data_IF_510752896499
#
_entry.id   IF_510752896499
#
_cell.length_a   1.000
_cell.length_b   1.000
_cell.length_c   1.000
_cell.angle_alpha   90.00
_cell.angle_beta   90.00
_cell.angle_gamma   90.00
#
_symmetry.space_group_name_H-M   'P 1'
#
loop_
_entity.id
_entity.type
_entity.pdbx_description
1 polymer ?
#
# COMPACT_ATOMS: atom_id res chain seq x y z
N UNK A 1 -20.02 -12.58 -15.63
CA UNK A 1 -20.28 -11.05 -15.96
C UNK A 1 -20.64 -10.46 -17.06
N UNK A 2 -21.93 -10.07 -17.44
CA UNK A 2 -22.81 -9.40 -18.29
C UNK A 2 -22.53 -7.63 -18.77
N UNK A 3 -21.61 -7.27 -19.19
CA UNK A 3 -21.46 -5.85 -19.38
C UNK A 3 -22.74 -5.31 -20.08
N UNK A 4 -23.71 -4.73 -19.18
CA UNK A 4 -24.85 -3.83 -19.49
C UNK A 4 -23.92 -2.69 -20.17
N UNK A 5 -24.58 -2.38 -21.50
CA UNK A 5 -24.14 -1.10 -21.92
C UNK A 5 -25.03 -0.08 -21.91
N UNK A 6 -25.31 1.04 -21.11
CA UNK A 6 -26.50 1.75 -20.87
C UNK A 6 -25.95 2.67 -21.80
N UNK A 7 -27.38 2.93 -22.54
CA UNK A 7 -27.20 4.11 -24.08
C UNK A 7 -26.93 5.44 -23.39
N UNK A 8 -26.22 6.08 -24.33
CA UNK A 8 -25.66 7.56 -23.64
C UNK A 8 -26.19 8.68 -24.23
N UNK A 9 -27.93 8.93 -23.63
CA UNK A 9 -28.87 9.37 -23.52
C UNK A 9 -28.75 11.18 -23.03
N UNK A 10 -27.81 11.39 -22.17
CA UNK A 10 -28.41 11.91 -21.27
C UNK A 10 -27.07 13.47 -21.56
N UNK A 11 -26.31 13.73 -22.57
CA UNK A 11 -25.57 15.04 -23.45
C UNK A 11 -26.18 16.31 -23.49
N UNK A 12 -27.40 16.53 -23.21
CA UNK A 12 -27.80 17.80 -23.82
C UNK A 12 -28.46 19.15 -22.71
N UNK A 13 -28.16 18.53 -21.51
CA UNK A 13 -28.41 19.96 -20.65
C UNK A 13 -26.46 20.27 -19.71
N UNK A 14 -25.83 20.45 -20.45
CA UNK A 14 -24.19 20.16 -20.10
C UNK A 14 -23.26 21.48 -20.88
N UNK A 15 -24.17 22.45 -20.61
CA UNK A 15 -23.60 23.90 -21.53
C UNK A 15 -23.10 25.34 -20.53
N UNK A 16 -23.50 25.28 -19.28
CA UNK A 16 -22.72 26.39 -18.71
C UNK A 16 -21.83 26.17 -16.86
N UNK A 17 -21.41 24.88 -17.19
CA UNK A 17 -20.75 24.56 -15.86
C UNK A 17 -19.37 24.69 -16.41
N UNK A 18 -18.10 25.11 -15.38
CA UNK A 18 -16.67 24.59 -15.33
C UNK A 18 -16.56 23.11 -15.77
N UNK A 19 -15.18 22.37 -17.17
CA UNK A 19 -15.72 21.31 -17.22
C UNK A 19 -15.02 20.64 -15.83
N UNK A 20 -14.47 20.93 -15.10
CA UNK A 20 -13.75 20.06 -13.91
C UNK A 20 -14.60 20.08 -12.71
N UNK A 21 -15.81 20.83 -12.53
CA UNK A 21 -16.98 20.22 -11.19
C UNK A 21 -17.75 19.54 -12.39
N UNK A 22 -17.76 19.10 -13.59
CA UNK A 22 -18.60 18.16 -14.12
C UNK A 22 -18.40 17.11 -14.28
N UNK A 23 -16.86 16.97 -14.27
CA UNK A 23 -16.07 15.38 -14.29
C UNK A 23 -16.14 15.04 -13.20
N UNK A 24 -15.82 15.71 -11.95
CA UNK A 24 -15.86 15.91 -10.43
C UNK A 24 -17.47 14.60 -9.77
N UNK A 25 -18.41 15.60 -10.40
CA UNK A 25 -20.12 15.22 -10.08
C UNK A 25 -20.52 13.70 -10.79
N UNK A 26 -20.14 13.65 -12.18
CA UNK A 26 -19.85 12.42 -12.66
C UNK A 26 -19.35 11.03 -12.65
N UNK A 27 -18.08 11.41 -12.03
CA UNK A 27 -17.29 10.37 -11.16
C UNK A 27 -17.95 9.71 -9.99
N UNK A 28 -18.59 10.91 -9.01
CA UNK A 28 -19.23 10.33 -7.85
C UNK A 28 -20.60 9.43 -7.91
N UNK A 29 -21.18 9.84 -9.17
CA UNK A 29 -21.88 8.65 -9.44
C UNK A 29 -21.99 7.61 -10.12
N UNK A 30 -20.86 7.74 -11.23
CA UNK A 30 -20.72 6.21 -11.55
C UNK A 30 -19.59 5.12 -10.93
N UNK A 31 -18.65 6.02 -9.95
CA UNK A 31 -17.69 5.22 -8.26
C UNK A 31 -19.17 3.77 -8.13
N UNK A 32 -20.25 4.85 -7.89
CA UNK A 32 -20.92 4.01 -6.84
C UNK A 32 -21.96 2.73 -7.34
N UNK A 33 -22.33 2.63 -8.49
CA UNK A 33 -23.07 1.99 -9.49
C UNK A 33 -22.58 0.69 -9.39
N UNK A 34 -21.02 0.43 -8.83
CA UNK A 34 -20.49 -0.97 -8.82
C UNK A 34 -20.63 -1.37 -7.61
N UNK A 35 -20.84 -0.99 -6.55
CA UNK A 35 -21.12 -1.18 -5.25
C UNK A 35 -23.20 -1.15 -4.72
N UNK A 36 -24.00 -0.77 -5.38
CA UNK A 36 -25.15 -0.78 -5.37
C UNK A 36 -26.21 -1.60 -6.45
N UNK A 37 -27.30 -2.35 -5.61
CA UNK A 37 -28.50 -2.94 -6.04
C UNK A 37 -29.03 -2.42 -7.26
N UNK A 38 -29.67 -2.73 -7.79
CA UNK A 38 -30.82 -2.48 -9.12
C UNK A 38 -31.96 -0.85 -8.41
N UNK A 39 -32.44 -1.29 -7.13
CA UNK A 39 -33.69 -0.08 -6.73
C UNK A 39 -32.52 1.21 -6.02
N UNK A 40 -31.36 0.65 -5.55
CA UNK A 40 -30.53 1.81 -5.45
C UNK A 40 -29.73 2.61 -6.41
N UNK A 41 -29.90 1.63 -7.76
CA UNK A 41 -29.14 2.68 -8.92
C UNK A 41 -30.32 3.33 -9.44
N UNK A 42 -31.44 2.85 -9.53
CA UNK A 42 -33.23 3.81 -9.94
C UNK A 42 -33.28 4.31 -9.29
N UNK A 43 -32.73 4.58 -7.79
CA UNK A 43 -33.02 5.55 -6.94
C UNK A 43 -31.92 6.98 -7.15
N UNK A 44 -30.57 6.77 -7.63
CA UNK A 44 -29.70 7.10 -8.27
C UNK A 44 -29.85 8.02 -8.69
N UNK A 45 -30.46 7.72 -10.24
CA UNK A 45 -30.78 8.52 -11.77
C UNK A 45 -31.85 9.18 -10.68
N UNK A 46 -32.62 9.25 -10.05
CA UNK A 46 -33.45 10.56 -9.44
C UNK A 46 -32.95 11.69 -8.90
N UNK A 47 -32.20 10.78 -8.00
CA UNK A 47 -31.45 12.18 -7.49
C UNK A 47 -30.59 12.87 -8.05
N UNK A 48 -29.80 12.31 -9.26
CA UNK A 48 -29.22 12.77 -10.59
C UNK A 48 -30.49 13.92 -11.19
N UNK A 49 -31.15 13.57 -11.57
CA UNK A 49 -32.29 14.36 -12.11
C UNK A 49 -32.85 15.58 -11.39
N UNK A 50 -32.98 14.99 -9.89
CA UNK A 50 -33.15 16.14 -8.84
C UNK A 50 -32.32 17.84 -8.67
N UNK A 51 -30.82 17.11 -8.69
CA UNK A 51 -29.49 17.93 -8.43
C UNK A 51 -29.87 18.76 -10.02
N UNK A 52 -29.99 18.19 -11.22
CA UNK A 52 -29.84 18.38 -12.53
C UNK A 52 -30.98 20.25 -12.32
N UNK A 53 -31.99 19.51 -11.83
CA UNK A 53 -33.32 20.47 -11.90
C UNK A 53 -32.92 21.71 -10.57
N UNK A 54 -32.20 21.05 -9.72
CA UNK A 54 -31.72 22.23 -9.26
C UNK A 54 -30.99 23.58 -9.31
N UNK A 55 -29.72 22.63 -10.36
CA UNK A 55 -28.91 23.61 -11.40
C UNK A 55 -30.00 24.88 -12.45
N UNK A 56 -30.93 24.27 -13.18
CA UNK A 56 -32.12 24.97 -13.68
C UNK A 56 -32.66 25.65 -13.12
N UNK A 57 -33.18 25.34 -11.94
CA UNK A 57 -33.98 26.66 -11.04
C UNK A 57 -33.29 27.79 -10.54
N UNK A 58 -31.59 27.41 -10.09
CA UNK A 58 -30.53 28.66 -10.06
C UNK A 58 -30.11 29.22 -11.14
N UNK A 59 -30.10 28.73 -12.52
CA UNK A 59 -30.00 29.90 -13.50
C UNK A 59 -31.15 30.14 -14.25
N UNK A 60 -32.54 30.05 -14.13
CA UNK A 60 -33.89 30.55 -13.88
C UNK A 60 -33.42 31.94 -12.87
N UNK A 61 -33.95 31.51 -11.81
CA UNK A 61 -33.19 32.52 -10.68
C UNK A 61 -32.27 33.62 -11.08
N UNK A 62 -30.73 33.66 -11.87
CA UNK A 62 -29.78 34.27 -12.12
C UNK A 62 -30.49 35.07 -13.42
N UNK A 63 -31.44 35.03 -14.15
CA UNK A 63 -31.90 35.33 -15.52
C UNK A 63 -32.96 36.34 -14.93
N UNK A 64 -33.67 35.93 -14.18
CA UNK A 64 -34.69 36.84 -13.50
C UNK A 64 -34.28 37.92 -12.79
N UNK A 65 -33.08 37.73 -12.17
CA UNK A 65 -32.24 38.87 -11.41
C UNK A 65 -31.51 40.16 -12.64
N UNK A 66 -30.89 39.38 -13.52
CA UNK A 66 -30.52 40.34 -14.11
C UNK A 66 -31.70 40.93 -15.17
N UNK A 67 -32.82 40.51 -15.56
CA UNK A 67 -33.98 41.58 -15.67
C UNK A 67 -34.69 42.42 -14.48
N UNK A 68 -34.57 41.97 -13.30
CA UNK A 68 -34.92 42.69 -12.24
C UNK A 68 -34.79 44.13 -12.26
N UNK A 69 -32.67 44.33 -12.36
CA UNK A 69 -32.15 45.11 -12.21
C UNK A 69 -32.37 46.25 -13.17
N UNK A 70 -32.62 45.59 -14.37
CA UNK A 70 -33.78 47.16 -14.97
C UNK A 70 -34.86 47.52 -14.65
N UNK A 71 -36.03 46.76 -14.27
CA UNK A 71 -36.97 47.31 -13.80
C UNK A 71 -36.99 48.10 -12.55
N UNK A 72 -35.96 47.69 -11.47
CA UNK A 72 -36.10 48.02 -10.03
C UNK A 72 -35.63 49.77 -10.14
N UNK A 73 -34.36 50.00 -10.84
CA UNK A 73 -34.32 51.09 -11.49
C UNK A 73 -35.03 52.24 -12.42
N UNK A 74 -36.33 51.92 -12.59
CA UNK A 74 -37.53 52.87 -13.67
C UNK A 74 -38.26 53.61 -12.17
N UNK A 75 -38.92 54.84 -13.01
CA UNK A 75 -39.07 55.63 -12.07
C UNK A 75 -40.71 55.43 -13.03
N UNK A 76 -41.24 54.50 -13.39
CA UNK A 76 -42.19 53.85 -14.12
C UNK A 76 -43.06 53.03 -12.70
N UNK A 77 -44.26 53.17 -12.42
CA UNK A 77 -44.77 52.45 -11.26
C UNK A 77 -45.40 50.92 -11.68
N UNK A 78 -45.73 50.43 -13.02
CA UNK A 78 -45.92 49.50 -13.60
C UNK A 78 -44.44 48.53 -13.38
N UNK A 79 -43.33 49.46 -14.39
CA UNK A 79 -42.48 48.38 -14.21
C UNK A 79 -41.39 47.68 -13.27
N UNK A 80 -41.43 48.77 -12.21
CA UNK A 80 -41.43 48.50 -10.33
C UNK A 80 -42.24 47.52 -9.61
N UNK A 81 -43.45 47.07 -10.27
CA UNK A 81 -44.55 45.98 -9.84
C UNK A 81 -43.76 45.45 -10.47
N UNK A 82 -43.64 45.05 -12.00
CA UNK A 82 -42.78 43.58 -12.56
C UNK A 82 -41.81 43.46 -11.96
N UNK A 83 -40.93 44.46 -11.54
CA UNK A 83 -39.16 43.98 -10.84
C UNK A 83 -39.42 43.25 -9.70
N UNK A 84 -40.77 43.48 -8.76
CA UNK A 84 -41.08 42.98 -7.74
C UNK A 84 -41.04 41.46 -7.67
N UNK A 85 -42.34 41.38 -8.92
CA UNK A 85 -43.01 40.17 -9.33
C UNK A 85 -41.56 39.17 -9.33
N UNK A 86 -40.55 39.37 -10.30
CA UNK A 86 -39.65 38.55 -10.79
C UNK A 86 -38.49 38.72 -9.41
N UNK A 87 -38.19 39.33 -8.73
CA UNK A 87 -37.38 39.13 -7.43
C UNK A 87 -38.29 38.50 -6.40
N UNK A 88 -39.64 38.06 -6.58
CA UNK A 88 -40.25 37.21 -5.50
C UNK A 88 -39.89 35.78 -6.59
N UNK A 89 -40.21 35.71 -7.72
CA UNK A 89 -39.67 34.52 -8.54
C UNK A 89 -38.26 33.92 -8.25
N UNK A 90 -37.33 34.81 -8.42
CA UNK A 90 -36.28 34.26 -8.25
C UNK A 90 -35.59 34.12 -7.06
N UNK A 91 -36.60 34.67 -5.75
CA UNK A 91 -36.32 34.31 -4.34
C UNK A 91 -36.99 32.43 -4.03
N UNK A 92 -38.23 32.54 -5.06
CA UNK A 92 -38.79 31.13 -4.94
C UNK A 92 -37.60 29.93 -5.54
N UNK A 93 -37.38 30.32 -6.44
CA UNK A 93 -36.34 29.34 -7.35
C UNK A 93 -35.05 28.93 -6.49
N UNK A 94 -34.51 29.80 -6.10
CA UNK A 94 -33.36 29.85 -5.37
C UNK A 94 -33.99 28.73 -3.91
N UNK A 95 -34.73 28.82 -3.14
CA UNK A 95 -35.35 28.24 -2.07
C UNK A 95 -35.60 26.85 -2.84
N UNK A 96 -36.47 26.28 -3.83
CA UNK A 96 -36.74 24.76 -4.26
C UNK A 96 -35.68 24.60 -4.79
N UNK A 97 -34.32 25.54 -5.23
CA UNK A 97 -33.16 24.22 -5.83
C UNK A 97 -32.43 24.02 -4.42
N UNK A 98 -32.15 24.91 -3.48
CA UNK A 98 -31.26 24.39 -1.91
C UNK A 98 -32.46 22.91 -1.70
N UNK A 99 -33.70 23.40 -1.57
CA UNK A 99 -34.65 21.90 -1.10
C UNK A 99 -34.15 20.58 -2.03
N UNK A 100 -34.42 20.58 -3.35
CA UNK A 100 -33.62 19.70 -4.15
C UNK A 100 -32.04 18.76 -3.45
N UNK A 101 -31.58 20.08 -3.18
CA UNK A 101 -29.82 19.73 -3.18
C UNK A 101 -29.54 18.99 -1.44
N UNK A 102 -30.56 19.89 -0.74
CA UNK A 102 -30.65 19.07 0.27
C UNK A 102 -31.52 17.47 1.01
N UNK A 103 -32.42 17.16 -0.26
CA UNK A 103 -33.05 15.65 -0.37
C UNK A 103 -31.99 15.23 -0.86
N UNK A 104 -31.81 15.74 -2.36
CA UNK A 104 -30.75 14.90 -3.01
C UNK A 104 -29.14 14.65 -2.28
N UNK A 105 -28.27 15.05 -1.75
CA UNK A 105 -27.05 14.99 -1.15
C UNK A 105 -27.57 14.27 0.40
N UNK A 106 -28.24 14.29 0.54
CA UNK A 106 -28.73 13.91 2.32
C UNK A 106 -28.85 12.43 1.84
N UNK A 107 -30.00 11.85 0.19
CA UNK A 107 -30.49 10.56 0.15
C UNK A 107 -29.41 9.85 -0.36
N UNK A 108 -27.78 10.82 -1.04
CA UNK A 108 -26.82 10.05 -1.69
C UNK A 108 -25.83 10.17 -0.24
N UNK A 109 -25.55 10.48 0.66
CA UNK A 109 -25.19 10.38 1.91
C UNK A 109 -25.81 8.55 2.36
N UNK A 110 -27.02 8.61 2.59
CA UNK A 110 -27.08 6.92 2.87
C UNK A 110 -26.92 5.81 2.38
N UNK A 111 -27.44 6.37 1.01
CA UNK A 111 -26.42 5.33 -0.24
C UNK A 111 -25.17 4.81 0.31
N UNK A 112 -24.63 6.28 0.41
CA UNK A 112 -22.73 6.11 0.39
C UNK A 112 -22.64 5.01 1.70
N UNK A 113 -23.16 5.72 2.98
CA UNK A 113 -23.16 4.85 4.10
C UNK A 113 -23.40 4.23 4.31
N UNK A 114 -24.23 3.41 4.12
CA UNK A 114 -24.99 1.83 3.72
C UNK A 114 -23.56 1.31 2.85
N UNK A 115 -23.33 1.31 2.15
CA UNK A 115 -22.06 0.82 1.31
C UNK A 115 -21.07 0.93 1.94
N UNK A 116 -20.11 1.85 2.58
CA UNK A 116 -19.22 1.60 3.67
C UNK A 116 -19.20 1.13 4.39
N UNK A 117 -20.35 0.93 5.35
CA UNK A 117 -21.31 0.42 6.65
C UNK A 117 -20.83 -1.03 6.73
N UNK A 118 -21.17 -1.75 5.39
CA UNK A 118 -21.27 -2.79 5.18
C UNK A 118 -20.22 -3.71 3.96
N UNK A 119 -18.67 -2.35 3.97
CA UNK A 119 -18.22 -3.20 3.38
C UNK A 119 -16.61 -3.91 3.85
N UNK A 120 -16.25 -4.74 3.13
CA UNK A 120 -15.11 -5.24 3.95
C UNK A 120 -13.76 -4.75 3.61
N UNK A 121 -13.01 -3.70 4.45
CA UNK A 121 -11.73 -2.90 4.19
C UNK A 121 -10.57 -4.24 4.70
N UNK A 122 -9.62 -4.18 3.77
CA UNK A 122 -8.32 -4.96 3.82
C UNK A 122 -7.64 -3.85 4.55
N UNK A 123 -7.80 -2.54 4.50
CA UNK A 123 -6.78 -1.79 5.43
C UNK A 123 -7.39 -1.10 6.29
N UNK A 124 -7.37 -1.06 7.97
CA UNK A 124 -7.68 -1.17 8.87
C UNK A 124 -7.81 0.97 8.62
N UNK A 125 -6.66 1.10 8.48
CA UNK A 125 -6.45 2.69 8.22
C UNK A 125 -7.64 3.27 7.04
N UNK A 126 -7.42 2.97 5.95
CA UNK A 126 -8.30 3.30 4.72
C UNK A 126 -9.87 3.51 5.56
N UNK A 127 -10.26 2.06 6.57
CA UNK A 127 -12.37 2.04 7.05
C UNK A 127 -12.35 3.36 8.00
N UNK A 128 -11.07 3.99 8.58
CA UNK A 128 -10.86 4.53 9.41
C UNK A 128 -11.02 6.07 8.99
N UNK A 129 -10.41 6.31 7.56
CA UNK A 129 -10.20 7.58 7.01
C UNK A 129 -11.47 7.22 6.36
N UNK A 130 -12.23 6.85 5.52
CA UNK A 130 -13.70 6.30 5.22
C UNK A 130 -14.92 7.00 6.12
N UNK A 131 -14.55 6.30 7.16
CA UNK A 131 -15.24 6.88 8.56
C UNK A 131 -15.23 8.45 8.57
N UNK A 132 -13.92 8.67 8.22
CA UNK A 132 -13.64 9.97 9.17
C UNK A 132 -14.60 11.39 7.62
N UNK A 133 -14.57 10.70 6.53
CA UNK A 133 -14.80 11.62 5.24
C UNK A 133 -16.22 11.58 5.42
N UNK A 134 -16.94 10.12 5.95
CA UNK A 134 -18.47 10.35 6.25
C UNK A 134 -19.06 11.44 7.40
N UNK A 135 -17.83 11.35 8.29
CA UNK A 135 -18.13 11.93 9.39
C UNK A 135 -18.41 13.61 9.03
N UNK A 136 -17.47 13.82 8.24
CA UNK A 136 -17.12 15.49 7.23
C UNK A 136 -18.34 16.13 6.40
N UNK A 137 -18.99 14.84 5.70
CA UNK A 137 -19.88 14.77 4.91
C UNK A 137 -21.33 15.14 5.70
N UNK A 138 -21.87 14.13 7.02
CA UNK A 138 -22.73 14.56 7.94
C UNK A 138 -22.47 15.73 8.16
N UNK A 139 -21.51 16.30 8.53
CA UNK A 139 -21.22 17.50 9.25
C UNK A 139 -21.90 18.75 8.24
N UNK A 140 -21.21 18.51 6.70
CA UNK A 140 -21.52 19.34 5.71
C UNK A 140 -23.12 19.47 5.17
N UNK A 141 -23.88 18.28 5.31
CA UNK A 141 -25.50 18.31 5.29
C UNK A 141 -25.72 18.91 6.56
N UNK A 142 -25.79 19.04 7.83
CA UNK A 142 -26.35 19.65 8.79
C UNK A 142 -25.69 21.19 8.51
N UNK A 143 -25.05 21.71 8.38
CA UNK A 143 -24.58 22.76 8.33
C UNK A 143 -25.19 23.58 6.82
N UNK A 144 -25.64 22.36 6.06
CA UNK A 144 -26.74 23.15 4.55
C UNK A 144 -27.61 23.28 5.24
N UNK A 145 -28.09 22.35 5.96
CA UNK A 145 -29.60 22.32 6.16
C UNK A 145 -30.07 23.64 7.32
N UNK A 146 -28.70 23.93 8.50
CA UNK A 146 -29.28 24.72 9.14
C UNK A 146 -29.59 26.29 8.36
N UNK A 147 -28.36 26.19 7.18
CA UNK A 147 -28.75 27.50 6.60
C UNK A 147 -30.22 27.69 5.46
N UNK A 148 -30.40 26.73 5.51
CA UNK A 148 -31.19 26.37 4.79
C UNK A 148 -32.81 26.77 5.53
N UNK A 149 -33.11 26.45 6.55
CA UNK A 149 -33.63 26.00 8.00
C UNK A 149 -34.89 27.62 8.10
N UNK A 150 -33.93 28.43 8.00
CA UNK A 150 -34.65 29.80 8.22
C UNK A 150 -35.53 30.00 6.75
N UNK A 151 -35.45 29.82 5.85
CA UNK A 151 -36.84 30.00 4.69
C UNK A 151 -36.86 29.08 4.83
N UNK A 152 -37.38 27.91 5.21
CA UNK A 152 -38.49 27.13 5.05
C UNK A 152 -39.95 27.14 5.04
N UNK A 153 -40.24 28.16 5.84
CA UNK A 153 -41.12 28.61 6.48
C UNK A 153 -41.69 30.19 5.38
N UNK A 154 -40.71 30.85 4.87
CA UNK A 154 -40.82 32.15 4.43
C UNK A 154 -41.38 32.10 3.36
N UNK A 155 -42.51 32.63 3.26
CA UNK A 155 -43.56 33.28 1.58
C UNK A 155 -42.52 34.07 1.01
N UNK A 156 -43.24 33.94 -0.15
CA UNK A 156 -42.23 34.86 -0.96
C UNK A 156 -42.70 36.43 -0.86
N UNK A 157 -43.83 36.52 -0.42
CA UNK A 157 -44.03 37.81 -0.07
C UNK A 157 -43.29 38.82 1.22
N UNK A 158 -42.67 37.82 2.00
CA UNK A 158 -42.75 38.78 3.05
C UNK A 158 -40.50 38.78 2.88
N UNK A 159 -39.99 38.66 2.19
CA UNK A 159 -38.81 38.70 1.64
C UNK A 159 -38.61 40.38 0.93
N UNK A 160 -37.94 41.01 1.97
CA UNK A 160 -37.56 42.66 2.00
C UNK A 160 -36.02 42.51 1.42
N UNK A 161 -36.09 43.63 0.93
CA UNK A 161 -34.75 43.52 -0.16
C UNK A 161 -32.92 43.28 0.28
N UNK A 162 -33.10 43.69 1.56
CA UNK A 162 -31.98 43.46 2.08
C UNK A 162 -32.03 41.92 2.96
N UNK A 163 -33.12 41.14 2.90
CA UNK A 163 -33.14 39.87 3.30
C UNK A 163 -32.71 38.99 2.16
N UNK A 164 -33.08 39.62 0.83
CA UNK A 164 -32.64 38.42 -0.53
C UNK A 164 -31.29 38.70 -1.14
N UNK A 165 -30.69 39.78 0.03
CA UNK A 165 -28.86 39.76 -0.40
C UNK A 165 -28.30 38.55 0.51
N UNK A 166 -29.01 38.51 1.59
CA UNK A 166 -28.82 37.15 2.33
C UNK A 166 -28.74 35.88 1.97
N UNK A 167 -30.20 35.77 1.64
CA UNK A 167 -30.68 35.12 0.90
C UNK A 167 -30.06 34.25 -0.21
N UNK A 168 -29.40 34.96 -0.78
CA UNK A 168 -28.49 34.76 -2.16
C UNK A 168 -27.48 33.90 -1.35
N UNK A 169 -26.91 34.69 -0.97
CA UNK A 169 -25.31 34.31 -0.24
C UNK A 169 -25.81 32.62 0.38
N UNK A 170 -26.92 32.39 1.56
CA UNK A 170 -27.12 31.58 2.26
C UNK A 170 -27.14 30.32 1.08
N UNK A 171 -28.15 30.79 0.14
CA UNK A 171 -28.48 29.47 -0.78
C UNK A 171 -27.11 28.66 -1.37
N UNK A 172 -26.31 30.04 -1.82
CA UNK A 172 -25.04 29.58 -2.69
C UNK A 172 -24.24 28.90 -1.36
N UNK A 173 -24.38 29.02 -0.19
CA UNK A 173 -23.41 28.66 1.07
C UNK A 173 -23.96 27.24 1.30
N UNK A 174 -25.23 26.80 1.05
CA UNK A 174 -26.03 25.41 1.38
C UNK A 174 -25.72 24.15 0.18
N UNK A 175 -25.54 25.33 -0.99
CA UNK A 175 -25.06 24.40 -2.27
C UNK A 175 -24.05 24.15 -2.20
N UNK A 176 -22.82 24.74 -2.04
CA UNK A 176 -21.19 24.51 -1.25
C UNK A 176 -21.47 23.40 -0.34
N UNK A 177 -21.84 22.81 0.49
CA UNK A 177 -22.07 22.18 1.64
C UNK A 177 -22.12 21.12 1.44
N UNK A 178 -23.95 21.13 0.64
CA UNK A 178 -24.31 19.69 0.01
C UNK A 178 -23.13 19.47 -1.04
N UNK A 179 -22.32 20.32 -1.78
CA UNK A 179 -21.78 19.81 -2.77
C UNK A 179 -20.69 18.87 -1.83
N UNK A 180 -20.22 19.71 -0.99
CA UNK A 180 -18.68 19.24 0.01
C UNK A 180 -18.93 17.96 0.57
N UNK A 181 -20.44 17.35 0.98
CA UNK A 181 -20.64 16.42 1.52
C UNK A 181 -20.99 15.39 0.70
N UNK A 182 -21.21 15.66 -0.87
CA UNK A 182 -20.94 14.23 -2.02
C UNK A 182 -19.73 13.98 -2.24
N UNK A 183 -18.43 15.24 -2.27
CA UNK A 183 -17.10 15.21 -2.30
C UNK A 183 -16.62 13.97 -1.19
N UNK A 184 -16.87 14.42 -0.09
CA UNK A 184 -16.18 13.70 0.81
C UNK A 184 -16.96 12.23 1.06
N UNK A 185 -18.35 11.61 0.59
CA UNK A 185 -18.96 10.20 0.21
C UNK A 185 -18.04 9.74 -0.78
N UNK A 186 -17.86 10.71 -2.28
CA UNK A 186 -16.86 9.95 -3.32
C UNK A 186 -15.65 9.51 -2.63
N UNK A 187 -15.20 10.90 -1.45
CA UNK A 187 -13.74 10.46 -1.27
C UNK A 187 -13.33 9.02 0.00
N UNK A 188 -14.42 8.70 0.18
CA UNK A 188 -14.98 7.76 1.12
C UNK A 188 -15.02 6.15 0.80
N UNK A 189 -15.55 6.61 -0.53
CA UNK A 189 -15.88 5.15 -1.66
C UNK A 189 -14.75 5.01 -2.42
N UNK A 190 -13.98 5.84 -2.82
CA UNK A 190 -12.44 6.12 -3.67
C UNK A 190 -11.61 5.12 -2.60
N UNK A 191 -11.55 5.31 -1.61
CA UNK A 191 -10.73 4.33 -0.80
C UNK A 191 -10.70 2.74 -0.60
N UNK A 192 -12.49 2.40 -0.65
CA UNK A 192 -12.96 1.13 -0.82
C UNK A 192 -12.94 0.66 -2.25
N UNK A 193 -12.51 1.05 -3.52
CA UNK A 193 -11.82 1.25 -4.90
C UNK A 193 -10.83 1.05 -5.48
N UNK A 194 -10.11 1.67 -4.53
CA UNK A 194 -8.41 1.10 -5.00
C UNK A 194 -8.21 0.03 -4.14
N UNK A 195 -8.47 -0.33 -3.00
CA UNK A 195 -7.90 -1.76 -1.99
C UNK A 195 -7.76 -2.65 -2.74
N UNK A 196 -8.13 -3.06 -3.71
CA UNK A 196 -7.75 -4.73 -4.40
C UNK A 196 -6.97 -3.96 -5.42
N UNK A 197 -6.75 -2.75 -5.89
CA UNK A 197 -5.42 -2.13 -6.88
C UNK A 197 -4.01 -2.49 -6.21
N UNK A 198 -4.45 -1.49 -4.84
CA UNK A 198 -2.67 -1.29 -4.04
C UNK A 198 -2.55 -3.30 -3.09
N UNK A 199 -3.37 -3.66 -2.89
CA UNK A 199 -3.22 -5.03 -2.86
C UNK A 199 -2.39 -6.13 -3.74
N UNK A 200 -3.04 -5.76 -4.75
CA UNK A 200 -2.18 -6.33 -5.92
C UNK A 200 -1.04 -6.05 -6.81
N UNK A 201 -0.68 -4.74 -6.45
CA UNK A 201 0.36 -3.93 -6.29
C UNK A 201 1.12 -4.56 -5.57
N UNK A 202 1.48 -4.57 -4.16
CA UNK A 202 1.78 -4.99 -3.85
C UNK A 202 1.77 -6.36 -3.36
N UNK A 203 1.39 -7.23 -3.90
CA UNK A 203 1.36 -8.88 -4.07
C UNK A 203 2.54 -8.99 -5.29
N UNK A 204 2.20 -7.89 -6.34
CA UNK A 204 3.45 -8.23 -7.82
C UNK A 204 4.89 -7.63 -7.25
N UNK A 205 5.00 -6.85 -6.26
CA UNK A 205 5.68 -6.70 -5.64
C UNK A 205 6.83 -7.31 -4.81
N UNK A 206 6.16 -8.50 -3.78
CA UNK A 206 6.57 -9.55 -3.46
C UNK A 206 7.18 -10.41 -4.27
N UNK A 207 6.04 -10.64 -5.64
CA UNK A 207 6.45 -11.66 -6.08
C UNK A 207 7.75 -11.51 -6.81
N UNK A 208 8.07 -10.18 -7.28
CA UNK A 208 9.45 -9.39 -7.89
C UNK A 208 10.53 -9.52 -7.08
N UNK A 209 10.41 -9.33 -5.43
CA UNK A 209 11.56 -9.64 -5.02
C UNK A 209 11.88 -10.78 -4.71
N UNK A 210 10.73 -11.92 -4.51
CA UNK A 210 11.21 -13.19 -4.15
C UNK A 210 11.52 -13.79 -5.38
N UNK A 211 11.50 -13.55 -6.52
CA UNK A 211 12.11 -14.06 -7.84
C UNK A 211 13.58 -13.48 -7.79
N UNK A 212 13.96 -12.09 -7.35
CA UNK A 212 15.68 -12.07 -7.37
C UNK A 212 15.68 -12.63 -6.34
N UNK A 213 14.95 -12.81 -5.04
CA UNK A 213 15.75 -13.19 -3.84
C UNK A 213 16.12 -14.64 -4.66
N UNK A 214 15.12 -15.83 -4.73
CA UNK A 214 15.59 -16.80 -5.67
C UNK A 214 16.93 -16.87 -6.40
N UNK A 215 16.52 -16.31 -7.34
CA UNK A 215 17.72 -16.13 -7.96
C UNK A 215 19.28 -16.01 -7.60
N UNK A 216 19.26 -15.15 -6.70
CA UNK A 216 20.73 -14.63 -5.62
C UNK A 216 21.07 -16.18 -4.58
N UNK A 217 19.82 -16.88 -4.27
CA UNK A 217 19.55 -18.40 -3.58
C UNK A 217 20.87 -18.25 -2.67
N UNK A 218 20.84 -16.83 -1.50
CA UNK A 218 21.90 -17.08 -0.47
C UNK A 218 21.20 -17.11 0.87
N UNK A 219 21.64 -17.52 2.06
CA UNK A 219 20.99 -17.12 3.37
C UNK A 219 20.24 -15.55 3.57
N UNK A 220 21.27 -15.10 3.42
CA UNK A 220 21.57 -12.98 3.60
C UNK A 220 20.00 -13.01 2.72
N UNK A 221 20.25 -13.04 1.72
CA UNK A 221 18.73 -12.63 0.43
C UNK A 221 17.55 -13.72 1.19
N UNK A 222 17.03 -14.43 1.63
CA UNK A 222 16.09 -15.26 2.18
C UNK A 222 15.82 -14.03 3.54
N UNK A 223 16.97 -14.23 4.40
CA UNK A 223 16.98 -13.53 5.58
C UNK A 223 16.16 -11.39 5.36
N UNK A 224 16.57 -11.47 4.40
CA UNK A 224 16.18 -10.03 3.68
C UNK A 224 15.06 -9.91 3.39
N UNK A 225 14.01 -10.92 2.10
CA UNK A 225 13.59 -11.17 2.01
C UNK A 225 12.16 -11.41 3.30
N UNK A 226 12.29 -12.09 4.75
CA UNK A 226 12.04 -12.45 5.54
C UNK A 226 11.49 -10.75 6.37
N UNK A 227 12.48 -9.84 6.54
CA UNK A 227 12.74 -8.91 6.71
C UNK A 227 11.65 -8.10 6.61
N UNK A 228 11.71 -7.95 5.28
CA UNK A 228 11.24 -7.04 4.71
C UNK A 228 9.34 -7.17 4.40
N UNK A 229 8.87 -8.94 4.49
CA UNK A 229 8.23 -9.15 4.57
C UNK A 229 7.18 -10.40 5.50
N UNK A 230 7.53 -9.83 6.48
CA UNK A 230 7.51 -10.61 7.97
C UNK A 230 6.28 -12.12 7.82
N UNK A 231 4.92 -11.09 7.11
CA UNK A 231 3.95 -12.41 6.95
C UNK A 231 3.85 -11.94 5.45
N UNK A 232 4.63 -12.52 4.81
CA UNK A 232 4.60 -12.66 3.07
C UNK A 232 4.32 -13.69 2.55
N UNK A 233 3.98 -14.17 1.36
CA UNK A 233 3.68 -15.74 0.74
C UNK A 233 4.52 -16.38 1.06
N UNK A 234 5.94 -16.29 0.68
CA UNK A 234 7.02 -17.62 0.44
C UNK A 234 7.90 -17.09 2.10
N UNK A 235 7.18 -16.95 3.23
CA UNK A 235 7.99 -16.48 4.39
C UNK A 235 8.57 -18.38 4.86
N UNK A 236 7.69 -18.96 4.75
CA UNK A 236 7.60 -19.99 4.64
C UNK A 236 8.60 -21.17 4.02
N UNK A 237 8.41 -20.57 2.86
CA UNK A 237 9.88 -21.52 1.74
C UNK A 237 11.23 -20.57 1.84
N UNK A 238 11.11 -19.06 2.08
CA UNK A 238 12.21 -18.79 2.36
C UNK A 238 12.94 -19.76 3.38
N UNK A 239 12.61 -20.09 4.71
CA UNK A 239 12.67 -20.65 5.95
C UNK A 239 13.23 -22.14 5.15
N UNK A 240 12.20 -22.95 4.88
CA UNK A 240 12.81 -24.26 4.19
C UNK A 240 14.13 -24.12 3.28
N UNK A 241 14.50 -23.10 2.49
CA UNK A 241 15.76 -22.90 1.68
C UNK A 241 16.77 -22.42 2.59
N UNK A 242 16.55 -21.68 3.24
CA UNK A 242 17.66 -21.40 4.72
C UNK A 242 18.33 -22.49 5.02
N UNK A 243 17.00 -23.71 5.24
CA UNK A 243 17.75 -24.95 6.39
C UNK A 243 18.33 -25.84 5.11
N UNK A 244 17.78 -25.55 4.31
CA UNK A 244 18.71 -27.08 3.15
C UNK A 244 19.83 -26.52 2.58
N UNK A 245 20.14 -24.90 2.62
CA UNK A 245 21.76 -24.75 2.57
C UNK A 245 22.43 -24.63 3.63
N UNK A 246 22.09 -24.24 5.25
CA UNK A 246 22.55 -24.77 6.18
C UNK A 246 22.87 -26.24 5.96
N UNK A 247 22.21 -27.16 5.64
CA UNK A 247 22.35 -28.35 5.79
C UNK A 247 23.43 -28.59 4.74
N UNK A 248 23.37 -28.48 3.53
CA UNK A 248 24.24 -28.80 2.21
C UNK A 248 25.58 -28.39 2.77
N UNK A 249 25.61 -27.15 3.59
CA UNK A 249 26.77 -26.87 4.40
C UNK A 249 27.81 -27.92 5.27
N UNK A 250 26.67 -28.51 6.08
CA UNK A 250 26.83 -29.61 7.16
C UNK A 250 27.30 -30.92 6.32
N UNK A 251 26.32 -31.20 5.44
CA UNK A 251 26.58 -32.03 5.08
C UNK A 251 28.50 -32.02 4.20
N UNK A 252 28.20 -31.52 3.22
CA UNK A 252 30.12 -31.12 3.18
C UNK A 252 31.23 -30.90 3.89
N UNK A 253 31.01 -30.34 5.05
CA UNK A 253 31.76 -30.63 6.23
C UNK A 253 32.25 -32.01 6.76
N UNK A 254 30.60 -33.26 6.38
CA UNK A 254 30.99 -34.16 7.09
C UNK A 254 31.46 -35.66 6.25
N UNK A 255 31.24 -35.15 5.15
CA UNK A 255 31.61 -36.76 4.26
C UNK A 255 32.50 -36.93 3.70
N UNK A 256 33.74 -36.30 3.74
CA UNK A 256 34.67 -36.60 3.47
C UNK A 256 36.39 -36.70 4.45
N UNK A 257 36.41 -37.86 5.43
CA UNK A 257 37.99 -37.68 5.86
C UNK A 257 39.11 -37.33 4.63
N UNK A 258 38.92 -37.51 3.57
CA UNK A 258 39.83 -37.54 2.50
C UNK A 258 40.14 -35.19 2.22
N UNK A 259 41.65 -35.31 3.20
CA UNK A 259 42.15 -34.09 3.01
C UNK A 259 42.33 -33.62 1.40
N UNK A 260 41.91 -34.20 0.88
CA UNK A 260 42.23 -33.62 -0.93
C UNK A 260 40.99 -33.45 -1.58
N UNK A 261 39.67 -33.49 -0.87
CA UNK A 261 38.67 -32.83 -1.15
C UNK A 261 38.05 -31.18 -0.14
N UNK A 262 37.90 -30.46 -1.30
CA UNK A 262 37.06 -29.02 -0.24
C UNK A 262 38.55 -28.50 0.39
N UNK A 263 37.47 -27.65 1.55
CA UNK A 263 38.45 -27.27 2.31
C UNK A 263 38.33 -27.98 3.59
N UNK A 264 40.18 -28.23 3.83
CA UNK A 264 40.00 -28.86 5.08
C UNK A 264 41.15 -28.07 6.10
N UNK A 265 41.29 -28.51 7.29
CA UNK A 265 42.19 -28.12 8.57
C UNK A 265 42.48 -29.00 9.15
N UNK A 266 43.93 -29.25 9.22
CA UNK A 266 44.94 -30.09 9.48
C UNK A 266 45.95 -29.58 10.64
N UNK A 267 46.76 -30.33 11.38
CA UNK A 267 47.14 -30.14 12.47
C UNK A 267 48.73 -30.65 12.37
N UNK A 268 49.56 -29.76 11.58
CA UNK A 268 51.01 -29.98 11.34
C UNK A 268 51.74 -30.13 12.94
N UNK A 269 51.98 -32.03 13.26
CA UNK A 269 53.18 -32.21 14.56
C UNK A 269 53.95 -32.10 14.41
N UNK A 270 55.16 -31.45 13.14
CA UNK A 270 56.44 -31.56 12.78
C UNK A 270 56.63 -31.39 11.41
N UNK A 271 58.11 -30.75 10.84
CA UNK A 271 58.57 -31.16 9.75
C UNK A 271 59.96 -31.16 9.78
N UNK A 272 60.36 -31.83 9.25
CA UNK A 272 61.77 -32.44 9.02
C UNK A 272 62.75 -32.92 7.81
N UNK A 273 63.63 -32.47 7.19
CA UNK A 273 64.82 -32.91 6.11
C UNK A 273 64.96 -34.34 6.08
N UNK A 274 64.41 -34.85 7.27
CA UNK A 274 65.06 -36.29 7.20
C UNK A 274 63.55 -36.89 7.56
N UNK A 275 63.33 -38.41 6.99
CA UNK A 275 62.31 -38.79 7.15
C UNK A 275 62.51 -39.47 8.30
N UNK A 276 60.98 -39.38 9.63
CA UNK A 276 60.98 -39.70 11.12
C UNK A 276 60.30 -41.15 11.19
N UNK A 277 61.46 -42.03 11.67
CA UNK A 277 60.83 -43.64 12.38
C UNK A 277 59.54 -43.51 13.45
N UNK A 278 58.35 -44.27 12.52
CA UNK A 278 57.18 -44.46 13.63
C UNK A 278 57.34 -44.24 14.77
N UNK A 279 58.53 -45.12 15.67
CA UNK A 279 58.76 -44.75 16.79
C UNK A 279 59.00 -43.73 17.57
N UNK A 280 59.49 -42.57 16.77
CA UNK A 280 59.75 -41.29 16.67
C UNK A 280 58.34 -40.28 16.86
N UNK A 281 57.51 -40.72 15.86
CA UNK A 281 56.71 -40.20 15.79
C UNK A 281 55.51 -40.57 16.75
N UNK A 282 55.38 -41.63 17.50
CA UNK A 282 54.80 -42.10 18.67
C UNK A 282 55.10 -41.73 19.94
N UNK A 283 56.24 -40.90 19.72
CA UNK A 283 57.27 -40.26 21.33
C UNK A 283 56.05 -38.93 20.95
N UNK A 284 56.28 -38.10 19.86
CA UNK A 284 56.07 -36.99 20.16
C UNK A 284 54.07 -37.01 19.92
N UNK A 285 53.63 -37.70 19.46
CA UNK A 285 52.20 -38.13 19.22
C UNK A 285 51.66 -39.47 19.93
N UNK A 286 51.06 -39.24 20.76
CA UNK A 286 50.46 -40.38 21.81
C UNK A 286 48.99 -40.77 21.96
N UNK A 287 48.08 -39.31 20.62
CA UNK A 287 46.74 -39.89 20.39
C UNK A 287 46.48 -40.61 19.48
N UNK A 288 45.08 -41.18 18.99
CA UNK A 288 44.19 -41.97 18.07
C UNK A 288 44.48 -41.55 16.73
N UNK A 289 44.87 -40.34 16.64
CA UNK A 289 45.09 -39.91 15.23
C UNK A 289 45.96 -40.78 14.03
N UNK A 290 45.29 -40.99 12.62
CA UNK A 290 46.32 -41.50 11.96
C UNK A 290 47.46 -40.39 11.74
N UNK A 291 48.61 -40.58 11.85
CA UNK A 291 49.67 -39.11 11.12
C UNK A 291 49.88 -39.91 9.69
N UNK A 292 49.58 -38.65 8.98
CA UNK A 292 49.92 -38.61 7.16
C UNK A 292 50.77 -38.11 7.26
N UNK A 293 51.85 -38.43 6.68
CA UNK A 293 53.07 -38.00 5.59
C UNK A 293 53.04 -37.87 4.42
N UNK A 294 53.62 -36.85 3.92
CA UNK A 294 54.02 -36.12 2.71
C UNK A 294 55.20 -35.06 2.74
N UNK A 295 55.72 -35.53 1.90
CA UNK A 295 56.79 -34.95 1.32
C UNK A 295 56.76 -33.76 0.83
N UNK A 296 56.87 -32.79 1.10
CA UNK A 296 56.40 -31.06 0.30
C UNK A 296 57.78 -29.91 0.27
N UNK A 297 57.91 -29.66 -0.47
CA UNK A 297 59.19 -28.69 -0.43
C UNK A 297 61.04 -29.07 0.32
N UNK A 298 60.74 -30.66 -0.12
CA UNK A 298 61.81 -31.10 0.82
C UNK A 298 62.09 -31.19 1.95
N UNK A 299 61.38 -31.15 2.74
CA UNK A 299 60.86 -31.40 4.12
C UNK A 299 59.55 -32.55 4.48
N UNK A 300 59.54 -33.94 5.19
CA UNK A 300 58.77 -34.51 5.37
C UNK A 300 57.92 -33.85 6.71
N UNK A 301 56.41 -33.87 5.92
CA UNK A 301 55.64 -32.74 6.82
C UNK A 301 54.69 -34.25 7.46
N UNK A 302 54.08 -33.61 8.41
CA UNK A 302 53.56 -34.72 9.63
C UNK A 302 52.47 -33.74 10.19
N UNK A 303 51.22 -34.34 9.74
CA UNK A 303 49.72 -33.96 9.84
C UNK A 303 48.83 -34.95 10.32
N UNK A 304 47.96 -34.25 11.81
CA UNK A 304 46.84 -35.09 11.85
C UNK A 304 45.61 -34.81 12.26
N UNK A 305 44.83 -35.47 11.92
CA UNK A 305 43.26 -35.10 11.86
C UNK A 305 43.06 -34.46 10.29
N UNK A 306 41.53 -34.30 9.85
CA UNK A 306 41.42 -33.78 9.11
C UNK A 306 39.84 -32.59 9.71
N UNK A 307 39.49 -31.36 9.81
CA UNK A 307 38.57 -31.04 10.26
C UNK A 307 38.32 -30.22 9.30
N UNK A 308 37.37 -29.63 9.18
CA UNK A 308 36.13 -28.99 8.54
C UNK A 308 35.82 -27.54 8.81
N UNK A 309 36.27 -27.18 10.15
CA UNK A 309 36.25 -25.75 10.42
C UNK A 309 37.53 -25.36 11.13
N UNK A 310 38.00 -24.13 10.90
CA UNK A 310 39.00 -23.26 12.00
C UNK A 310 39.08 -23.71 13.52
N UNK A 311 37.44 -23.80 13.67
CA UNK A 311 36.96 -23.84 15.22
C UNK A 311 37.77 -25.17 15.86
N UNK A 312 36.98 -26.57 14.79
CA UNK A 312 37.15 -27.64 15.48
C UNK A 312 38.27 -27.85 15.88
N UNK A 313 39.68 -27.63 14.28
CA UNK A 313 40.63 -27.82 14.44
C UNK A 313 41.64 -27.29 15.72
N UNK A 314 41.47 -26.18 16.16
CA UNK A 314 41.81 -25.16 16.90
C UNK A 314 41.77 -25.84 18.28
N UNK A 315 39.85 -26.36 18.26
CA UNK A 315 39.79 -27.13 19.90
C UNK A 315 40.60 -28.33 20.09
N UNK A 316 41.09 -28.78 18.71
CA UNK A 316 41.38 -30.58 18.41
C UNK A 316 42.81 -30.65 18.86
N UNK A 317 43.71 -29.03 18.38
CA UNK A 317 44.87 -28.62 18.93
C UNK A 317 45.24 -28.49 20.24
N UNK A 318 44.23 -27.61 20.86
CA UNK A 318 44.55 -26.96 22.25
C UNK A 318 44.58 -28.61 23.06
N UNK A 319 43.45 -29.27 23.06
CA UNK A 319 43.51 -30.76 23.78
C UNK A 319 44.31 -31.20 23.72
N UNK A 320 45.31 -31.76 22.31
CA UNK A 320 46.15 -32.69 22.59
C UNK A 320 47.41 -31.75 23.04
N UNK A 321 47.93 -30.92 23.48
CA UNK A 321 49.33 -29.97 24.45
C UNK A 321 50.14 -30.53 23.76
N UNK A 322 50.58 -30.32 22.45
CA UNK A 322 51.79 -30.41 21.88
C UNK A 322 52.76 -29.23 21.75
N UNK A 323 54.06 -28.95 21.74
CA UNK A 323 54.56 -27.82 22.02
C UNK A 323 55.07 -27.05 20.76
N UNK A 324 54.82 -27.54 19.59
CA UNK A 324 55.15 -27.09 18.60
C UNK A 324 54.13 -27.19 17.71
N UNK A 325 52.74 -27.67 17.60
CA UNK A 325 51.70 -28.03 16.49
C UNK A 325 50.98 -26.50 16.05
N UNK A 326 50.53 -26.65 14.42
CA UNK A 326 49.96 -25.44 14.24
C UNK A 326 49.21 -25.98 13.47
N UNK A 327 47.75 -25.18 12.95
CA UNK A 327 46.60 -25.43 12.10
C UNK A 327 47.32 -24.81 10.74
N UNK A 328 47.32 -25.93 9.78
CA UNK A 328 47.53 -25.88 8.32
C UNK A 328 46.47 -25.90 7.40
N UNK A 329 45.85 -24.95 6.52
CA UNK A 329 44.84 -25.41 5.81
C UNK A 329 44.97 -25.75 4.37
N UNK A 330 43.94 -26.60 3.31
CA UNK A 330 43.97 -26.85 2.61
C UNK A 330 42.58 -26.80 1.38
N UNK A 331 42.55 -26.57 -0.02
CA UNK A 331 41.66 -26.52 -0.44
C UNK A 331 42.41 -27.17 -1.80
N UNK A 332 40.54 -28.41 -2.06
CA UNK A 332 41.20 -29.45 -2.76
C UNK A 332 42.72 -29.71 -3.14
N UNK A 333 43.43 -30.36 -1.91
CA UNK A 333 44.34 -30.82 -2.06
C UNK A 333 45.82 -29.90 -1.90
N UNK A 334 45.55 -28.50 -2.19
CA UNK A 334 46.68 -27.90 -1.93
C UNK A 334 46.88 -26.77 -0.66
N UNK A 335 48.05 -26.67 -0.54
CA UNK A 335 47.84 -25.83 1.01
C UNK A 335 47.84 -24.33 0.54
N UNK A 336 46.68 -23.89 1.23
CA UNK A 336 46.25 -22.33 1.74
C UNK A 336 46.47 -21.54 2.83
N UNK A 337 46.76 -20.24 3.06
CA UNK A 337 46.76 -19.34 3.72
C UNK A 337 45.81 -19.47 4.62
N UNK A 338 45.90 -19.32 5.92
CA UNK A 338 44.71 -19.19 6.92
C UNK A 338 43.61 -18.33 6.45
N UNK A 339 43.92 -17.21 6.31
CA UNK A 339 42.70 -15.87 6.30
C UNK A 339 42.32 -16.62 4.99
N UNK A 340 42.74 -16.75 3.99
CA UNK A 340 41.65 -17.48 2.59
C UNK A 340 40.94 -18.86 2.98
N UNK A 341 41.65 -19.58 3.46
CA UNK A 341 40.64 -21.16 4.12
C UNK A 341 39.32 -20.16 4.73
N UNK A 342 39.66 -19.13 6.10
CA UNK A 342 38.56 -18.88 7.00
C UNK A 342 37.55 -17.82 5.98
N UNK A 343 38.23 -17.37 4.63
CA UNK A 343 37.12 -16.89 3.97
C UNK A 343 36.61 -18.06 3.20
N UNK A 344 36.93 -18.85 2.19
CA UNK A 344 36.18 -19.82 1.85
C UNK A 344 35.23 -20.53 3.01
N UNK A 345 35.90 -20.74 4.28
CA UNK A 345 34.52 -21.14 5.44
C UNK A 345 33.29 -20.40 5.53
N UNK A 346 33.71 -19.17 5.81
CA UNK A 346 32.38 -18.15 5.75
C UNK A 346 31.78 -18.16 4.63
N UNK A 347 32.00 -18.36 3.43
CA UNK A 347 31.30 -18.33 2.21
C UNK A 347 30.55 -19.83 1.84
N UNK A 348 30.55 -20.44 2.68
CA UNK A 348 30.53 -22.02 3.02
C UNK A 348 29.20 -21.84 4.14
N UNK A 349 29.56 -21.37 5.12
CA UNK A 349 28.20 -20.86 6.01
C UNK A 349 27.00 -20.04 5.47
N UNK A 350 27.42 -18.78 4.31
CA UNK A 350 26.96 -18.35 3.67
C UNK A 350 25.85 -18.81 2.86
#
# INVERSE_FOLDING_TARGET
MKKILIPSALLAAALLFPAALRAQESDMFDILTNFINDEQNSALVRLQDDIAKGEKYVSQAEASDKTNAKFLNSSKKGKLKKGEKKSAEAKSLRIKAAKLYEKSYTSLYEIYKEVIDNAEFIYQNDKSQAESYLSDAENDLQDGSAKLSPYGKLTTKNLETKTYSTLKTDMASCKSKFQSAGDNCYNALKLLQTQEERKNQEAAAEQAFWNSTVSVNTIDAYNRYISKYPNGKYVSEAQRRIANLQNAGRQRRVTSDNPDEGLAYRIQICADKRKWSARKLQRLYKGNLKIDERQVDGFYKYWIGCYRSYEEAQSAEMGMNLKQSFIVCFNDGQQIHVTEAQQIEANLID
#
